data_IF_337184256910
#
_entry.id   IF_337184256910
#
_cell.length_a   1.000
_cell.length_b   1.000
_cell.length_c   1.000
_cell.angle_alpha   90.00
_cell.angle_beta   90.00
_cell.angle_gamma   90.00
#
_symmetry.space_group_name_H-M   'P 1'
#
loop_
_entity.id
_entity.type
_entity.pdbx_description
1 polymer ?
#
# COMPACT_ATOMS: atom_id res chain seq x y z
N UNK A 1 35.76 -15.80 -41.50
CA UNK A 1 34.06 -16.22 -41.36
C UNK A 1 33.72 -15.25 -40.44
N UNK A 2 33.05 -14.13 -40.39
CA UNK A 2 32.14 -13.49 -39.63
C UNK A 2 30.72 -13.92 -39.60
N UNK A 3 30.88 -13.79 -38.13
CA UNK A 3 29.17 -13.96 -37.54
C UNK A 3 29.07 -13.14 -36.54
N UNK A 4 28.44 -12.41 -36.97
CA UNK A 4 27.62 -11.20 -36.38
C UNK A 4 26.21 -11.55 -35.31
N UNK A 5 27.07 -11.49 -34.11
CA UNK A 5 25.82 -12.16 -33.01
C UNK A 5 25.41 -10.33 -32.35
N UNK A 6 24.34 -9.55 -33.15
CA UNK A 6 23.66 -8.46 -32.63
C UNK A 6 23.13 -8.56 -31.49
N UNK A 7 23.30 -7.39 -30.10
CA UNK A 7 22.96 -7.51 -29.22
C UNK A 7 21.68 -7.45 -28.65
N UNK A 8 21.03 -8.48 -27.65
CA UNK A 8 19.91 -8.42 -26.66
C UNK A 8 20.35 -7.55 -25.50
N UNK A 9 20.34 -5.91 -25.63
CA UNK A 9 19.91 -5.22 -24.56
C UNK A 9 19.43 -5.66 -23.49
N UNK A 10 19.53 -6.62 -22.75
CA UNK A 10 18.82 -7.20 -21.52
C UNK A 10 18.86 -5.96 -20.75
N UNK A 11 18.27 -4.75 -20.44
CA UNK A 11 18.29 -4.14 -19.26
C UNK A 11 18.24 -5.23 -17.54
N UNK A 12 19.53 -5.15 -17.49
CA UNK A 12 19.86 -6.20 -16.34
C UNK A 12 19.26 -4.47 -15.24
N UNK A 13 17.73 -5.42 -14.72
CA UNK A 13 18.03 -4.19 -13.12
C UNK A 13 18.35 -4.78 -12.14
N UNK A 14 19.59 -4.11 -11.85
CA UNK A 14 20.32 -4.78 -10.35
C UNK A 14 19.78 -4.80 -9.16
N UNK A 15 18.48 -6.01 -8.92
CA UNK A 15 17.94 -6.42 -8.25
C UNK A 15 18.72 -6.13 -6.61
N UNK A 16 19.03 -5.00 -6.31
CA UNK A 16 19.16 -4.84 -4.88
C UNK A 16 18.92 -5.91 -3.71
N UNK A 17 19.44 -6.82 -3.26
CA UNK A 17 18.41 -8.18 -2.35
C UNK A 17 17.81 -7.63 -1.41
N UNK A 18 16.52 -7.22 -0.97
CA UNK A 18 16.08 -6.72 -0.06
C UNK A 18 16.43 -6.70 1.47
N UNK A 19 16.67 -5.57 2.19
CA UNK A 19 16.92 -5.52 3.49
C UNK A 19 15.85 -6.03 4.68
N UNK A 20 16.58 -7.13 5.17
CA UNK A 20 15.65 -7.51 6.36
C UNK A 20 15.62 -6.84 7.26
N UNK A 21 14.34 -5.79 7.71
CA UNK A 21 14.10 -5.45 9.27
C UNK A 21 14.06 -5.91 10.53
N UNK A 22 14.38 -6.93 10.60
CA UNK A 22 14.17 -8.11 11.66
C UNK A 22 14.68 -9.54 11.24
N UNK A 23 14.66 -9.47 12.65
CA UNK A 23 14.53 -11.65 12.48
C UNK A 23 13.69 -12.30 13.63
N UNK A 24 12.99 -12.81 13.51
CA UNK A 24 12.26 -13.80 14.03
C UNK A 24 11.96 -15.18 14.25
N UNK A 25 11.47 -16.22 15.42
CA UNK A 25 11.84 -17.66 15.32
C UNK A 25 10.34 -17.78 15.40
N UNK A 26 9.29 -18.30 14.17
CA UNK A 26 8.09 -19.36 14.17
C UNK A 26 8.05 -20.42 14.66
N UNK A 27 7.08 -20.42 16.09
CA UNK A 27 7.34 -21.56 16.63
C UNK A 27 6.07 -22.47 16.87
N UNK A 28 6.01 -23.55 16.76
CA UNK A 28 4.34 -24.61 16.33
C UNK A 28 4.82 -25.67 17.21
N UNK A 29 4.53 -25.54 18.68
CA UNK A 29 4.57 -27.28 19.11
C UNK A 29 6.10 -26.84 19.71
N UNK A 30 6.49 -28.44 19.34
CA UNK A 30 8.49 -28.40 19.24
C UNK A 30 9.02 -27.49 17.93
N UNK A 31 8.44 -27.52 16.99
CA UNK A 31 8.87 -27.04 15.81
C UNK A 31 9.24 -25.32 15.94
N UNK A 32 10.44 -25.29 15.36
CA UNK A 32 11.44 -23.90 15.88
C UNK A 32 11.91 -23.36 14.04
N UNK A 33 11.53 -22.42 13.83
CA UNK A 33 11.52 -21.76 12.39
C UNK A 33 12.35 -20.34 12.15
N UNK A 34 13.46 -20.13 12.44
CA UNK A 34 14.10 -19.10 12.16
C UNK A 34 13.86 -18.25 10.69
N UNK A 35 13.50 -17.36 10.77
CA UNK A 35 12.68 -16.39 9.94
C UNK A 35 13.43 -14.97 9.86
N UNK A 36 13.80 -14.38 8.80
CA UNK A 36 13.74 -12.50 8.08
C UNK A 36 12.44 -12.07 7.88
N UNK A 37 12.35 -11.09 8.56
CA UNK A 37 11.21 -10.20 8.16
C UNK A 37 11.30 -8.94 7.42
N UNK A 38 10.88 -8.41 6.07
CA UNK A 38 11.35 -7.71 5.50
C UNK A 38 9.56 -6.72 4.64
N UNK A 39 10.33 -5.79 4.90
CA UNK A 39 9.00 -4.47 4.62
C UNK A 39 8.29 -5.09 3.10
N UNK A 40 6.85 -4.80 2.93
CA UNK A 40 5.97 -5.25 1.44
C UNK A 40 6.56 -3.91 0.16
N UNK A 41 6.50 -3.16 1.62
CA UNK A 41 6.58 -1.44 1.33
C UNK A 41 7.88 -0.69 0.38
N UNK A 42 8.34 -0.29 -0.52
CA UNK A 42 9.57 0.41 -0.59
C UNK A 42 9.28 2.08 -0.26
N UNK A 43 9.85 2.13 0.79
CA UNK A 43 10.11 3.61 1.34
C UNK A 43 10.91 4.76 0.81
N UNK A 44 11.53 4.15 0.01
CA UNK A 44 12.91 4.90 -1.24
C UNK A 44 11.58 5.17 -2.23
N UNK A 45 10.98 4.70 -2.56
CA UNK A 45 10.00 5.79 -3.72
C UNK A 45 8.94 6.75 -3.46
N UNK A 46 9.35 6.90 -2.00
CA UNK A 46 8.14 8.08 -1.64
C UNK A 46 9.03 9.17 -1.82
N UNK A 47 8.89 10.66 -2.57
CA UNK A 47 8.74 11.82 -2.29
C UNK A 47 8.83 12.32 -0.82
N UNK A 48 10.15 12.34 -0.33
CA UNK A 48 10.26 12.75 1.17
C UNK A 48 11.14 14.60 1.01
N UNK A 49 10.31 15.58 1.81
CA UNK A 49 10.95 16.63 2.48
C UNK A 49 11.27 16.74 3.36
N UNK A 50 12.95 17.75 3.63
CA UNK A 50 13.19 18.03 4.82
C UNK A 50 12.84 19.66 5.05
N UNK A 51 12.85 19.50 6.83
CA UNK A 51 12.40 20.84 6.91
C UNK A 51 13.30 21.86 6.71
N UNK A 52 13.60 22.91 5.95
CA UNK A 52 14.55 23.92 6.13
C UNK A 52 14.45 25.49 6.20
N UNK A 53 15.12 25.82 7.23
CA UNK A 53 14.94 27.15 7.63
C UNK A 53 14.99 27.94 6.25
N UNK A 54 14.42 29.02 5.86
CA UNK A 54 14.26 29.66 4.72
C UNK A 54 15.51 30.42 4.37
N UNK A 55 15.90 31.24 5.47
CA UNK A 55 16.40 32.39 5.71
C UNK A 55 18.25 32.06 5.72
N UNK A 56 18.43 30.89 5.98
CA UNK A 56 19.87 30.25 6.08
C UNK A 56 20.24 29.22 5.04
N UNK A 57 18.97 28.28 4.58
CA UNK A 57 19.31 27.16 3.54
C UNK A 57 19.44 25.73 4.48
N UNK A 58 19.51 26.11 5.82
CA UNK A 58 19.97 24.90 6.78
C UNK A 58 18.38 23.94 7.66
N UNK A 59 19.19 22.61 7.33
CA UNK A 59 17.92 21.71 7.61
C UNK A 59 17.75 21.75 9.30
N UNK A 60 16.13 22.13 9.97
CA UNK A 60 16.20 22.02 11.26
C UNK A 60 15.88 20.85 11.87
N UNK A 61 15.78 21.11 12.97
CA UNK A 61 16.03 20.10 14.31
C UNK A 61 14.67 20.11 14.84
N UNK A 62 13.64 19.09 15.84
CA UNK A 62 12.79 19.65 16.13
C UNK A 62 13.28 19.37 17.69
N UNK A 63 12.96 20.18 18.73
CA UNK A 63 13.13 20.36 19.89
C UNK A 63 12.08 20.22 20.98
N UNK A 64 12.39 20.00 22.07
CA UNK A 64 10.67 19.42 23.24
C UNK A 64 11.22 20.70 24.22
N UNK A 65 10.01 21.56 23.87
CA UNK A 65 9.82 22.93 24.52
C UNK A 65 8.86 22.95 25.32
N UNK A 66 8.77 23.62 27.10
CA UNK A 66 7.63 23.99 28.65
C UNK A 66 6.73 24.93 27.02
N UNK A 67 5.78 24.25 26.90
CA UNK A 67 4.27 25.93 26.48
C UNK A 67 4.43 26.70 27.49
N UNK A 68 4.93 26.94 28.94
CA UNK A 68 4.84 28.08 29.62
C UNK A 68 5.88 28.78 29.05
N UNK A 69 7.10 28.68 29.36
CA UNK A 69 8.08 29.50 29.08
C UNK A 69 8.87 29.33 28.22
N UNK A 70 8.70 28.53 27.09
CA UNK A 70 9.33 28.03 26.11
C UNK A 70 10.71 27.63 26.59
N UNK A 71 10.96 27.05 27.64
CA UNK A 71 12.40 26.47 28.24
C UNK A 71 12.84 25.06 27.11
N UNK A 72 13.76 24.81 27.10
CA UNK A 72 14.13 23.82 26.14
C UNK A 72 14.17 22.42 27.11
N UNK A 73 13.69 21.21 26.94
CA UNK A 73 13.56 19.46 27.57
C UNK A 73 14.62 18.73 27.27
N UNK A 74 15.22 18.98 27.94
CA UNK A 74 16.15 17.30 27.67
C UNK A 74 15.35 16.27 27.47
N UNK A 75 15.69 15.40 27.09
CA UNK A 75 14.74 14.06 26.45
C UNK A 75 15.23 13.13 27.54
N UNK A 76 15.81 13.41 28.52
CA UNK A 76 16.23 12.11 29.51
C UNK A 76 15.41 12.70 31.09
N UNK A 77 14.54 13.95 30.87
CA UNK A 77 13.98 14.79 31.59
C UNK A 77 12.43 14.19 31.26
N UNK A 78 12.05 13.22 30.04
CA UNK A 78 10.91 13.24 29.38
C UNK A 78 10.34 12.05 30.29
N UNK A 79 9.20 11.72 30.89
CA UNK A 79 8.57 11.02 31.02
C UNK A 79 7.64 10.46 30.30
N UNK A 80 6.77 9.41 30.57
CA UNK A 80 5.19 8.97 29.57
C UNK A 80 4.55 9.15 30.72
N UNK A 81 3.40 10.16 30.23
CA UNK A 81 2.00 10.41 31.60
C UNK A 81 0.91 9.49 30.67
N UNK A 82 -0.01 9.35 31.33
CA UNK A 82 -1.42 8.29 30.56
C UNK A 82 -2.57 9.60 31.91
N UNK A 83 -2.99 10.22 30.77
CA UNK A 83 -3.85 11.32 30.96
C UNK A 83 -5.44 10.32 31.34
N UNK A 84 -5.76 10.08 32.72
CA UNK A 84 -6.83 9.74 33.25
C UNK A 84 -8.40 10.48 33.28
N UNK A 85 -8.01 11.81 33.28
CA UNK A 85 -8.84 13.00 33.47
C UNK A 85 -8.10 14.40 32.77
N UNK A 86 -9.33 15.04 32.35
CA UNK A 86 -8.24 16.44 32.09
C UNK A 86 -7.65 17.16 32.75
N UNK A 87 -6.30 17.16 32.06
CA UNK A 87 -5.09 17.90 32.61
C UNK A 87 -4.50 17.57 33.98
N UNK A 88 -5.00 15.78 34.07
CA UNK A 88 -4.10 15.12 35.30
C UNK A 88 -3.78 13.92 34.56
N UNK A 89 -2.60 13.70 34.93
CA UNK A 89 -1.50 12.65 34.40
C UNK A 89 -1.21 11.57 35.51
N UNK A 90 -1.05 10.08 35.31
CA UNK A 90 -0.48 9.47 35.65
C UNK A 90 0.78 8.98 34.72
N UNK A 91 2.18 9.26 36.09
CA UNK A 91 3.33 9.12 35.32
C UNK A 91 3.90 8.28 35.38
N UNK A 92 4.87 7.18 34.63
CA UNK A 92 5.12 5.87 34.19
C UNK A 92 6.57 6.37 33.95
N UNK A 93 7.74 5.34 35.17
CA UNK A 93 8.76 5.32 34.64
C UNK A 93 9.11 4.14 33.54
N UNK A 94 10.31 4.14 33.31
CA UNK A 94 11.09 2.71 32.36
C UNK A 94 10.80 1.94 32.85
N UNK A 95 11.37 1.89 34.08
CA UNK A 95 10.84 0.44 34.87
C UNK A 95 9.57 -0.45 34.59
N UNK A 96 8.83 0.19 35.44
CA UNK A 96 7.35 0.29 35.17
C UNK A 96 6.86 0.36 34.02
N UNK A 97 6.96 0.63 33.16
CA UNK A 97 6.60 0.45 31.70
C UNK A 97 7.29 -1.26 31.35
N UNK A 98 8.49 -1.12 31.57
CA UNK A 98 9.27 -2.58 31.08
C UNK A 98 8.19 -3.78 31.72
N UNK A 99 7.62 -3.70 33.10
CA UNK A 99 7.22 -4.62 33.44
C UNK A 99 6.26 -4.92 33.16
N UNK A 100 5.04 -4.49 32.48
CA UNK A 100 3.97 -4.31 31.51
C UNK A 100 3.91 -4.97 30.09
N UNK A 101 5.01 -4.60 29.63
CA UNK A 101 5.99 -4.58 28.12
C UNK A 101 5.74 -5.79 28.08
N UNK A 102 5.06 -6.93 26.44
CA UNK A 102 5.25 -8.27 26.59
C UNK A 102 6.52 -8.41 26.36
N UNK A 103 7.07 -9.65 26.80
CA UNK A 103 8.55 -10.27 27.01
C UNK A 103 9.09 -9.81 25.69
N UNK A 104 10.61 -9.45 25.33
CA UNK A 104 10.85 -9.07 24.20
C UNK A 104 11.33 -10.91 23.51
N UNK A 105 10.09 -11.56 23.14
CA UNK A 105 10.70 -12.93 22.57
C UNK A 105 10.40 -12.37 21.16
N UNK A 106 11.94 -12.29 20.26
CA UNK A 106 11.77 -12.65 19.18
C UNK A 106 10.81 -13.96 18.40
N UNK A 107 10.21 -13.96 18.71
CA UNK A 107 9.16 -15.08 18.68
C UNK A 107 8.25 -14.98 18.06
N UNK A 108 7.11 -15.83 17.22
CA UNK A 108 6.08 -15.83 16.55
C UNK A 108 5.48 -16.96 16.92
N UNK A 109 4.94 -16.92 17.50
CA UNK A 109 4.18 -18.24 18.23
C UNK A 109 2.43 -18.57 17.42
N UNK A 110 2.52 -19.81 16.94
CA UNK A 110 1.25 -20.05 15.91
C UNK A 110 0.55 -20.67 17.14
N UNK A 111 -0.66 -20.22 17.13
CA UNK A 111 -1.95 -20.83 18.34
C UNK A 111 -2.63 -21.66 17.66
N UNK A 112 -2.83 -21.02 15.95
CA UNK A 112 -4.21 -21.95 15.88
C UNK A 112 -3.92 -22.01 14.06
N UNK A 113 -4.99 -22.66 13.10
CA UNK A 113 -5.05 -22.26 11.58
C UNK A 113 -6.53 -22.78 11.25
N UNK A 114 -6.41 -21.56 10.58
CA UNK A 114 -8.13 -21.65 10.26
C UNK A 114 -7.96 -21.34 8.71
N UNK A 115 -9.17 -21.39 8.04
CA UNK A 115 -9.46 -21.30 6.77
C UNK A 115 -9.23 -20.27 6.13
N UNK A 116 -8.86 -20.09 4.90
CA UNK A 116 -8.11 -18.41 4.27
C UNK A 116 -8.83 -17.75 4.18
N UNK A 117 -10.28 -17.94 4.16
CA UNK A 117 -11.80 -17.06 3.50
C UNK A 117 -11.68 -16.84 4.67
N UNK A 118 -11.84 -17.09 6.09
CA UNK A 118 -12.53 -17.09 7.29
C UNK A 118 -12.00 -15.56 8.10
N UNK A 119 -11.05 -15.31 7.78
CA UNK A 119 -10.16 -13.91 8.43
C UNK A 119 -10.62 -12.82 7.27
N UNK A 120 -11.85 -11.98 8.30
CA UNK A 120 -12.28 -10.66 7.59
C UNK A 120 -11.06 -9.71 7.03
N UNK A 121 -11.09 -9.38 6.28
CA UNK A 121 -9.90 -8.23 5.30
C UNK A 121 -10.30 -6.59 6.28
N UNK A 122 -10.97 -6.18 7.24
CA UNK A 122 -11.17 -5.26 7.63
C UNK A 122 -10.20 -5.40 9.19
N UNK A 123 -9.72 -6.66 9.47
CA UNK A 123 -8.70 -6.79 10.53
C UNK A 123 -7.42 -6.36 10.21
N UNK A 124 -7.11 -6.43 8.74
CA UNK A 124 -5.32 -5.99 8.19
C UNK A 124 -5.23 -4.83 8.18
N UNK A 125 -3.61 -4.83 8.92
CA UNK A 125 -2.74 -3.79 8.92
C UNK A 125 -1.86 -3.77 8.56
N UNK A 126 -0.85 -4.65 8.63
CA UNK A 126 0.27 -4.25 7.66
C UNK A 126 0.71 -5.69 7.37
N UNK A 127 1.30 -5.73 6.42
CA UNK A 127 1.92 -6.94 5.80
C UNK A 127 3.70 -6.89 5.70
N UNK A 128 3.80 -8.19 5.69
CA UNK A 128 5.33 -8.07 5.40
C UNK A 128 6.15 -9.45 5.19
N UNK A 129 6.93 -9.30 4.72
CA UNK A 129 7.46 -10.81 3.89
C UNK A 129 8.28 -11.40 4.56
N UNK A 130 8.05 -12.81 4.77
CA UNK A 130 9.06 -13.62 5.56
C UNK A 130 10.07 -14.10 4.28
N UNK A 131 11.16 -14.41 4.74
CA UNK A 131 12.02 -15.09 4.66
C UNK A 131 13.07 -15.91 5.55
N UNK A 132 13.46 -17.23 4.89
CA UNK A 132 14.11 -18.74 5.90
C UNK A 132 15.17 -17.76 6.12
N UNK A 133 15.74 -17.71 7.67
CA UNK A 133 17.28 -17.42 7.76
C UNK A 133 17.56 -19.00 8.24
N UNK A 134 18.97 -18.53 8.46
CA UNK A 134 20.11 -19.68 8.45
C UNK A 134 19.81 -21.37 9.23
N UNK A 135 19.65 -22.01 8.35
CA UNK A 135 19.07 -23.49 8.82
C UNK A 135 17.46 -24.09 8.87
N UNK A 136 16.71 -22.82 8.74
CA UNK A 136 15.24 -22.34 8.49
C UNK A 136 14.68 -23.14 7.05
N UNK A 137 15.64 -22.98 5.78
CA UNK A 137 14.78 -23.19 4.34
C UNK A 137 14.24 -24.15 3.99
N UNK A 138 14.45 -25.52 5.06
CA UNK A 138 13.58 -26.80 4.96
C UNK A 138 12.11 -26.87 5.63
N UNK A 139 12.14 -25.86 6.68
CA UNK A 139 11.11 -26.70 7.46
C UNK A 139 10.12 -25.17 7.06
N UNK A 140 10.84 -23.91 6.70
CA UNK A 140 9.90 -23.06 5.66
C UNK A 140 8.94 -23.50 4.68
N UNK A 141 9.99 -24.34 3.85
CA UNK A 141 9.52 -24.42 2.33
C UNK A 141 8.46 -25.65 2.59
N UNK A 142 8.37 -26.68 4.08
CA UNK A 142 7.29 -27.45 3.93
C UNK A 142 6.11 -26.83 4.88
N UNK A 143 6.33 -25.88 5.92
CA UNK A 143 5.41 -25.03 6.06
C UNK A 143 4.64 -24.29 4.83
N UNK A 144 5.40 -23.66 4.20
CA UNK A 144 4.46 -23.11 2.96
C UNK A 144 3.93 -23.80 2.29
N UNK A 145 3.99 -25.38 1.85
CA UNK A 145 3.43 -26.13 1.50
C UNK A 145 2.29 -26.79 1.89
N UNK A 146 2.52 -27.24 2.98
CA UNK A 146 1.48 -27.67 3.98
C UNK A 146 0.38 -26.71 4.33
N UNK A 147 0.61 -25.41 4.24
CA UNK A 147 -0.30 -24.58 4.27
C UNK A 147 -1.03 -24.11 3.26
N UNK A 148 -0.66 -24.37 1.87
CA UNK A 148 -1.20 -24.45 0.65
C UNK A 148 -2.15 -25.66 0.04
N UNK A 149 -1.52 -26.78 0.67
CA UNK A 149 -2.41 -28.19 0.77
C UNK A 149 -3.46 -28.08 1.33
N UNK A 150 -3.39 -27.60 2.50
CA UNK A 150 -4.73 -27.56 3.53
C UNK A 150 -5.23 -25.98 3.45
N UNK A 151 -5.19 -25.90 2.13
CA UNK A 151 -5.99 -24.25 1.82
C UNK A 151 -5.90 -23.58 3.54
N UNK A 152 -5.22 -23.36 4.45
CA UNK A 152 -5.14 -22.59 6.18
C UNK A 152 -4.01 -21.64 5.68
N UNK A 153 -4.28 -20.62 6.60
CA UNK A 153 -3.46 -19.81 7.25
C UNK A 153 -3.19 -19.87 8.66
N UNK A 154 -1.81 -19.83 9.28
CA UNK A 154 -1.63 -19.56 10.70
C UNK A 154 -2.24 -18.50 11.35
N UNK A 155 -2.61 -18.58 12.53
CA UNK A 155 -2.70 -17.71 13.29
C UNK A 155 -1.81 -17.59 14.54
N UNK A 156 -1.10 -16.25 14.74
CA UNK A 156 0.30 -16.31 15.37
C UNK A 156 0.31 -15.05 16.59
N UNK A 157 0.66 -15.37 17.36
CA UNK A 157 1.15 -13.85 18.21
C UNK A 157 2.68 -13.64 18.09
N UNK A 158 2.57 -12.50 17.67
CA UNK A 158 4.29 -11.94 17.78
C UNK A 158 4.31 -10.64 18.43
N UNK A 159 5.25 -10.53 19.47
CA UNK A 159 5.62 -9.71 20.82
C UNK A 159 6.74 -8.49 19.96
N UNK A 160 6.95 -7.71 19.78
CA UNK A 160 8.15 -6.85 19.39
C UNK A 160 7.50 -5.39 19.46
N UNK A 161 8.69 -4.55 19.71
CA UNK A 161 9.37 -3.35 20.70
C UNK A 161 8.09 -2.65 21.98
N UNK A 162 8.36 -4.74 23.23
CA UNK A 162 7.00 -4.20 23.78
C UNK A 162 5.36 -4.22 23.63
N UNK A 163 5.45 -4.75 22.54
CA UNK A 163 3.79 -5.03 21.93
C UNK A 163 3.48 -6.11 21.52
N UNK A 164 2.39 -6.51 22.10
CA UNK A 164 2.01 -8.07 21.31
C UNK A 164 1.32 -7.28 20.13
N UNK A 165 1.27 -8.38 18.93
CA UNK A 165 -0.03 -8.19 18.11
C UNK A 165 -0.28 -9.83 17.39
N UNK A 166 -1.54 -9.84 16.65
CA UNK A 166 -2.06 -10.97 16.48
C UNK A 166 -1.76 -10.75 14.73
N UNK A 167 -1.06 -12.03 14.46
CA UNK A 167 -0.34 -11.57 13.16
C UNK A 167 -1.16 -12.96 12.42
N UNK A 168 -1.65 -13.13 10.91
CA UNK A 168 -1.69 -14.17 9.88
C UNK A 168 -0.56 -14.51 8.83
N UNK A 169 0.07 -15.67 8.78
CA UNK A 169 0.93 -16.08 8.08
C UNK A 169 0.58 -16.68 6.99
N UNK A 170 0.35 -16.53 5.95
CA UNK A 170 -0.36 -17.10 4.65
C UNK A 170 1.01 -17.38 3.72
N UNK A 171 0.90 -18.41 2.66
CA UNK A 171 1.72 -18.66 1.38
C UNK A 171 1.33 -17.07 0.76
N UNK A 172 2.58 -17.10 -0.06
CA UNK A 172 2.26 -15.93 -1.15
C UNK A 172 3.76 -16.19 -2.25
N UNK A 173 3.43 -16.54 -3.21
CA UNK A 173 4.13 -16.78 -4.43
C UNK A 173 4.64 -17.70 -3.88
N UNK A 174 6.19 -17.84 -4.14
CA UNK A 174 7.19 -19.32 -3.79
C UNK A 174 7.18 -19.12 -2.32
N UNK A 175 6.41 -17.47 -1.53
CA UNK A 175 7.14 -17.92 0.26
C UNK A 175 5.96 -17.87 0.90
N UNK A 176 6.34 -17.02 1.93
CA UNK A 176 5.08 -16.46 3.36
C UNK A 176 5.30 -14.88 3.61
N UNK A 177 3.81 -14.80 3.88
CA UNK A 177 3.31 -13.59 3.99
C UNK A 177 2.97 -13.30 5.61
N UNK A 178 3.43 -12.58 6.26
CA UNK A 178 2.79 -12.28 7.97
C UNK A 178 1.95 -11.16 7.77
N UNK A 179 0.70 -10.69 8.39
CA UNK A 179 -0.07 -10.13 8.10
C UNK A 179 -0.16 -9.78 9.37
N UNK A 180 -0.22 -8.34 10.19
CA UNK A 180 -0.49 -8.37 11.20
C UNK A 180 -2.23 -7.42 10.84
N UNK A 181 -2.71 -8.04 12.23
CA UNK A 181 -4.12 -7.73 12.22
C UNK A 181 -3.89 -7.19 13.46
N UNK A 182 -5.59 -5.87 13.37
CA UNK A 182 -6.16 -5.32 14.47
C UNK A 182 -6.82 -6.30 15.65
N UNK A 183 -6.51 -5.97 16.60
CA UNK A 183 -7.86 -6.51 17.75
C UNK A 183 -9.49 -6.20 17.46
N UNK A 184 -10.04 -6.91 17.96
CA UNK A 184 -11.48 -6.53 17.77
C UNK A 184 -12.28 -5.44 18.31
N UNK A 185 -11.45 -4.89 19.76
CA UNK A 185 -12.01 -3.79 20.30
C UNK A 185 -10.90 -2.76 19.52
N UNK A 186 -10.36 -2.68 18.82
CA UNK A 186 -9.16 -1.68 18.02
C UNK A 186 -10.10 -1.40 16.65
N UNK A 187 -11.26 -1.97 16.34
CA UNK A 187 -11.94 -1.62 15.11
C UNK A 187 -13.21 -1.14 15.64
N UNK A 188 -13.64 0.13 15.00
CA UNK A 188 -14.93 0.19 14.75
C UNK A 188 -16.40 -0.09 14.82
N UNK A 189 -17.10 -0.44 15.24
CA UNK A 189 -18.49 -0.76 14.99
C UNK A 189 -18.97 0.55 13.44
N UNK A 190 -19.47 -0.59 12.71
CA UNK A 190 -20.42 0.07 11.41
C UNK A 190 -21.73 0.97 11.85
N UNK A 191 -22.34 0.30 13.29
CA UNK A 191 -23.37 0.53 13.59
C UNK A 191 -23.09 2.05 14.14
N UNK A 192 -21.70 2.71 14.51
CA UNK A 192 -21.61 4.15 14.83
C UNK A 192 -21.42 4.77 13.60
N UNK A 193 -21.91 4.39 12.24
CA UNK A 193 -21.67 5.52 11.19
C UNK A 193 -23.35 5.84 11.19
N UNK A 194 -23.65 7.22 10.96
CA UNK A 194 -24.68 7.44 10.77
C UNK A 194 -24.94 7.11 9.32
N UNK A 195 -26.20 6.70 8.99
CA UNK A 195 -26.81 6.14 7.95
C UNK A 195 -28.21 6.95 7.43
N UNK A 196 -28.03 7.57 6.60
CA UNK A 196 -29.68 7.93 6.41
C UNK A 196 -30.67 7.03 5.41
N UNK A 197 -31.60 6.72 6.30
CA UNK A 197 -32.86 5.93 5.75
C UNK A 197 -33.37 6.28 4.58
N UNK A 198 -33.27 5.37 3.50
CA UNK A 198 -34.16 5.98 2.21
C UNK A 198 -34.19 4.93 1.43
N UNK A 199 -35.61 5.11 0.34
CA UNK A 199 -35.76 3.78 -0.19
C UNK A 199 -35.16 4.40 -1.92
N UNK A 200 -34.83 3.06 -2.31
CA UNK A 200 -33.45 3.07 -3.31
C UNK A 200 -34.94 2.71 -4.49
N UNK A 201 -34.72 3.86 -5.56
CA UNK A 201 -35.56 4.05 -6.61
C UNK A 201 -35.24 2.89 -7.80
N UNK A 202 -36.29 1.90 -8.18
CA UNK A 202 -35.57 1.12 -9.04
C UNK A 202 -35.20 1.10 -10.45
N UNK A 203 -36.31 2.53 -11.15
CA UNK A 203 -35.52 2.66 -12.78
C UNK A 203 -33.84 3.61 -12.21
N UNK A 204 -33.59 4.27 -10.89
CA UNK A 204 -32.12 4.47 -10.49
C UNK A 204 -31.41 3.16 -10.56
N UNK A 205 -31.77 2.24 -9.65
CA UNK A 205 -30.58 1.43 -10.04
C UNK A 205 -30.69 0.33 -10.70
N UNK A 206 -31.53 0.73 -11.74
CA UNK A 206 -31.44 -0.22 -13.07
C UNK A 206 -30.17 0.66 -13.89
N UNK A 207 -30.12 2.14 -13.48
CA UNK A 207 -29.00 2.79 -14.29
C UNK A 207 -27.98 2.77 -13.77
N UNK A 208 -27.84 2.80 -12.66
CA UNK A 208 -26.53 2.47 -11.79
C UNK A 208 -26.15 1.01 -12.22
N UNK A 209 -26.44 0.29 -12.19
CA UNK A 209 -26.26 -1.05 -12.87
C UNK A 209 -25.80 -1.20 -14.04
N UNK A 210 -26.19 -0.37 -14.63
CA UNK A 210 -25.66 -0.35 -16.44
C UNK A 210 -24.38 0.45 -16.78
N UNK A 211 -24.12 1.45 -15.29
CA UNK A 211 -22.97 2.05 -15.01
C UNK A 211 -21.73 1.42 -14.99
N UNK A 212 -22.35 0.64 -13.68
CA UNK A 212 -21.20 -0.19 -13.18
C UNK A 212 -20.94 -1.77 -14.09
N UNK A 213 -21.59 -1.56 -15.06
CA UNK A 213 -21.92 -3.20 -16.14
C UNK A 213 -20.48 -2.57 -17.41
N UNK A 214 -20.64 -1.13 -17.83
CA UNK A 214 -20.06 -0.59 -18.25
C UNK A 214 -18.74 -0.14 -18.36
N UNK A 215 -18.46 -0.14 -17.00
CA UNK A 215 -16.90 -0.03 -16.23
C UNK A 215 -16.65 -1.29 -15.84
N UNK A 216 -17.33 -2.29 -15.85
CA UNK A 216 -16.70 -4.08 -15.04
C UNK A 216 -15.80 -3.98 -16.20
N UNK A 217 -15.03 -4.62 -15.46
CA UNK A 217 -13.41 -5.28 -15.24
C UNK A 217 -13.25 -6.47 -15.04
N UNK A 218 -13.33 -7.91 -15.32
CA UNK A 218 -13.30 -9.36 -14.71
C UNK A 218 -11.77 -9.26 -14.15
N UNK A 219 -10.89 -8.58 -13.99
CA UNK A 219 -9.66 -8.52 -13.16
C UNK A 219 -8.88 -7.09 -13.09
N UNK A 220 -8.59 -7.06 -11.66
CA UNK A 220 -7.54 -5.82 -11.39
C UNK A 220 -6.56 -5.74 -11.43
N UNK A 221 -5.90 -4.87 -12.30
CA UNK A 221 -4.33 -4.65 -12.70
C UNK A 221 -3.95 -2.63 -11.66
N UNK A 222 -3.41 -3.60 -10.80
CA UNK A 222 -2.85 -2.21 -10.05
C UNK A 222 -1.72 -1.68 -11.02
N UNK A 223 -1.05 -2.33 -11.89
CA UNK A 223 0.13 -1.26 -12.78
C UNK A 223 -0.62 -0.31 -13.69
N UNK A 224 -1.85 -0.66 -13.61
CA UNK A 224 -2.32 1.04 -14.43
C UNK A 224 -2.70 2.33 -13.89
N UNK A 225 -2.63 2.15 -12.39
CA UNK A 225 -2.72 3.22 -11.23
C UNK A 225 -1.21 3.58 -11.13
N UNK A 226 -1.06 4.88 -11.43
CA UNK A 226 -0.48 5.60 -11.26
C UNK A 226 -0.04 6.94 -10.11
N UNK A 227 0.68 7.42 -9.32
CA UNK A 227 0.71 8.32 -8.09
C UNK A 227 1.39 9.49 -9.17
N UNK A 228 -0.15 10.20 -9.87
CA UNK A 228 0.69 11.34 -10.71
C UNK A 228 1.16 12.44 -9.28
N UNK A 229 0.58 12.72 -7.79
CA UNK A 229 1.16 14.00 -7.52
C UNK A 229 2.40 13.67 -7.25
N UNK A 230 3.13 12.51 -7.21
CA UNK A 230 4.72 11.99 -7.45
C UNK A 230 5.48 12.21 -8.43
N UNK A 231 4.43 11.88 -9.81
CA UNK A 231 5.12 12.30 -10.90
C UNK A 231 5.24 13.64 -11.15
N UNK A 232 3.85 14.42 -10.52
CA UNK A 232 4.58 16.01 -11.16
C UNK A 232 5.42 16.76 -10.23
N UNK A 233 5.81 15.77 -8.59
CA UNK A 233 6.31 16.87 -7.89
C UNK A 233 7.82 16.13 -8.13
N UNK A 234 7.82 14.97 -8.89
CA UNK A 234 9.52 14.71 -9.35
C UNK A 234 9.90 15.44 -10.02
N UNK A 235 9.14 16.09 -11.13
CA UNK A 235 9.04 17.18 -12.39
C UNK A 235 9.09 18.50 -12.18
N UNK A 236 8.71 18.42 -11.02
CA UNK A 236 9.05 19.74 -10.18
C UNK A 236 10.01 19.89 -9.70
N UNK A 237 10.63 18.84 -8.81
CA UNK A 237 11.61 19.12 -8.22
C UNK A 237 12.94 18.93 -9.16
N UNK A 238 12.61 18.30 -10.48
CA UNK A 238 13.76 18.56 -11.69
C UNK A 238 13.82 19.72 -12.37
N UNK A 239 12.77 21.05 -12.53
CA UNK A 239 13.01 21.80 -13.52
C UNK A 239 13.62 22.53 -11.86
N UNK A 240 13.06 22.61 -10.90
CA UNK A 240 13.96 23.81 -9.79
C UNK A 240 15.48 23.01 -9.88
N UNK A 241 15.90 22.37 -9.93
CA UNK A 241 17.18 21.63 -9.85
C UNK A 241 17.84 22.55 -11.44
N UNK A 242 17.24 22.32 -12.42
CA UNK A 242 17.47 23.03 -13.59
C UNK A 242 17.34 24.24 -13.87
N UNK A 243 17.21 24.80 -12.51
CA UNK A 243 17.22 26.03 -12.57
C UNK A 243 15.98 26.85 -13.17
N UNK A 244 15.15 26.00 -13.59
CA UNK A 244 14.03 26.63 -14.47
C UNK A 244 12.97 27.84 -13.54
N UNK A 245 12.36 28.45 -13.81
CA UNK A 245 11.51 29.46 -13.41
C UNK A 245 9.88 28.62 -13.55
N UNK A 246 9.17 27.98 -12.27
CA UNK A 246 8.20 27.21 -12.40
C UNK A 246 6.75 28.15 -12.50
N UNK A 247 6.21 27.83 -13.79
CA UNK A 247 4.71 28.66 -13.99
C UNK A 247 3.90 27.51 -13.44
N UNK A 248 2.96 27.64 -12.36
CA UNK A 248 2.11 27.21 -11.79
C UNK A 248 1.19 27.02 -12.74
N UNK A 249 0.79 25.85 -13.65
CA UNK A 249 -0.38 25.88 -14.18
C UNK A 249 -1.57 25.81 -13.01
N UNK A 250 -2.75 26.80 -13.25
CA UNK A 250 -3.87 27.05 -12.28
C UNK A 250 -4.47 25.15 -12.40
N UNK A 251 -4.60 24.64 -11.08
CA UNK A 251 -5.01 23.33 -11.54
C UNK A 251 -6.93 23.96 -11.58
N UNK A 252 -7.57 23.57 -12.56
CA UNK A 252 -8.87 23.59 -11.97
C UNK A 252 -9.62 22.62 -11.98
N UNK A 253 -10.23 23.22 -10.81
CA UNK A 253 -11.44 22.70 -9.58
C UNK A 253 -12.55 22.24 -10.76
N UNK A 254 -12.52 20.98 -10.43
CA UNK A 254 -13.93 20.77 -11.34
C UNK A 254 -15.07 20.81 -10.12
N UNK A 255 -15.85 21.46 -10.25
CA UNK A 255 -16.81 22.35 -9.77
C UNK A 255 -17.95 21.04 -9.56
N UNK A 256 -18.12 19.92 -8.92
CA UNK A 256 -19.66 19.21 -9.26
C UNK A 256 -20.64 19.54 -8.26
N UNK A 257 -21.30 20.20 -9.52
CA UNK A 257 -22.87 20.60 -9.05
C UNK A 257 -23.50 19.39 -8.83
N UNK A 258 -24.20 19.36 -7.54
CA UNK A 258 -25.32 18.84 -7.67
C UNK A 258 -26.62 18.55 -8.32
N UNK A 259 -26.46 17.99 -9.30
CA UNK A 259 -27.40 18.00 -10.31
C UNK A 259 -28.43 17.08 -9.99
N UNK A 260 -29.62 17.07 -10.80
CA UNK A 260 -30.55 15.60 -10.05
C UNK A 260 -29.69 14.11 -10.47
N UNK A 261 -29.83 13.20 -9.65
CA UNK A 261 -29.22 11.83 -9.93
C UNK A 261 -29.47 11.24 -11.25
N UNK A 262 -30.59 11.95 -11.30
CA UNK A 262 -31.56 10.52 -12.91
C UNK A 262 -31.01 11.58 -13.97
N UNK A 263 -30.71 12.75 -14.04
CA UNK A 263 -29.91 13.49 -14.98
C UNK A 263 -28.62 13.20 -15.26
N UNK A 264 -27.65 13.29 -13.80
CA UNK A 264 -26.33 12.96 -14.36
C UNK A 264 -25.63 11.95 -14.47
N UNK A 265 -26.96 10.73 -13.91
CA UNK A 265 -26.89 9.26 -14.38
C UNK A 265 -27.19 8.86 -16.17
N UNK A 266 -27.98 9.59 -16.81
CA UNK A 266 -28.01 9.56 -17.71
C UNK A 266 -27.09 10.45 -18.72
N UNK A 267 -26.60 11.40 -18.53
CA UNK A 267 -25.61 12.02 -19.36
C UNK A 267 -24.84 11.26 -19.00
N UNK A 268 -23.90 10.70 -17.62
CA UNK A 268 -22.84 9.68 -17.94
C UNK A 268 -22.72 8.43 -18.66
N UNK A 269 -24.05 7.88 -19.16
CA UNK A 269 -24.43 6.61 -20.25
C UNK A 269 -24.00 7.34 -21.41
N UNK A 270 -24.82 8.45 -22.19
CA UNK A 270 -24.68 8.96 -22.91
C UNK A 270 -23.46 9.73 -23.74
N UNK A 271 -21.93 9.98 -22.31
CA UNK A 271 -20.77 10.51 -22.66
C UNK A 271 -20.38 9.36 -23.19
N UNK A 272 -20.59 7.94 -22.07
CA UNK A 272 -19.48 6.96 -22.54
C UNK A 272 -19.92 6.57 -24.09
N UNK A 273 -21.01 6.40 -24.01
CA UNK A 273 -21.46 5.82 -25.45
C UNK A 273 -20.63 6.53 -26.79
N UNK A 274 -21.04 7.66 -26.27
CA UNK A 274 -20.75 8.66 -27.70
C UNK A 274 -18.98 8.38 -27.91
N UNK A 275 -18.09 8.28 -26.56
CA UNK A 275 -16.85 8.16 -26.45
C UNK A 275 -16.51 6.72 -27.02
N UNK A 276 -17.33 5.41 -26.98
CA UNK A 276 -17.21 4.28 -27.64
C UNK A 276 -17.52 4.12 -29.08
N UNK A 277 -18.40 5.04 -29.69
CA UNK A 277 -18.62 4.88 -31.22
C UNK A 277 -17.24 6.21 -31.36
N UNK A 278 -16.69 7.02 -30.97
CA UNK A 278 -15.88 7.66 -31.69
C UNK A 278 -14.39 6.53 -31.79
N UNK A 279 -14.15 6.02 -30.71
CA UNK A 279 -13.05 4.87 -31.34
C UNK A 279 -13.13 3.72 -32.24
N UNK A 280 -14.81 4.01 -32.20
CA UNK A 280 -14.92 2.75 -33.37
C UNK A 280 -14.92 3.39 -34.51
N UNK A 281 -15.34 4.39 -35.14
CA UNK A 281 -14.94 5.32 -36.12
C UNK A 281 -13.92 5.68 -36.39
N UNK A 282 -12.31 5.85 -34.98
CA UNK A 282 -11.26 6.30 -35.69
C UNK A 282 -10.80 4.67 -36.16
N UNK A 283 -10.98 3.65 -35.27
CA UNK A 283 -10.37 2.23 -35.81
C UNK A 283 -10.37 1.76 -37.20
N UNK A 284 -11.84 2.32 -37.86
CA UNK A 284 -12.25 1.88 -39.62
C UNK A 284 -11.70 2.60 -40.41
N UNK A 285 -10.94 3.94 -40.45
CA UNK A 285 -10.53 4.89 -41.19
C UNK A 285 -8.78 4.58 -41.23
N UNK A 286 -8.39 3.55 -40.53
CA UNK A 286 -7.18 3.20 -40.48
C UNK A 286 -6.93 2.17 -41.83
N UNK A 287 -7.65 1.29 -41.49
CA UNK A 287 -7.66 -0.15 -42.70
C UNK A 287 -7.67 -0.41 -44.46
N UNK A 288 -8.03 1.17 -44.62
CA UNK A 288 -8.13 1.35 -46.22
C UNK A 288 -6.88 2.33 -46.81
N UNK A 289 -5.84 1.60 -46.65
CA UNK A 289 -4.80 1.87 -47.78
C UNK A 289 -4.46 1.05 -48.90
N UNK A 290 -4.69 2.03 -49.80
CA UNK A 290 -5.12 0.85 -51.45
C UNK A 290 -3.97 0.13 -52.00
N UNK A 291 -3.01 -1.19 -52.63
CA UNK A 291 -1.81 -1.41 -52.98
C UNK A 291 -1.33 -0.36 -54.15
N UNK A 292 -0.36 0.16 -53.81
CA UNK A 292 0.21 1.12 -55.17
C UNK A 292 0.91 0.03 -56.05
N UNK A 293 0.15 -0.49 -57.45
CA UNK A 293 0.54 -0.86 -58.96
C UNK A 293 1.98 -0.36 -58.74
N UNK A 294 2.81 -1.20 -59.08
CA UNK A 294 3.31 -0.97 -59.49
C UNK A 294 3.67 -1.26 -60.99
N UNK A 295 3.94 -0.71 -61.68
CA UNK A 295 4.37 -0.51 -63.50
C UNK A 295 5.77 -1.11 -63.75
N UNK A 296 5.59 -2.20 -64.21
CA UNK A 296 6.85 -2.73 -65.45
C UNK A 296 7.35 -1.74 -66.20
N UNK A 297 8.66 -1.67 -66.50
CA UNK A 297 9.08 -1.07 -67.34
C UNK A 297 10.55 -2.04 -68.67
N UNK A 298 9.68 -2.04 -69.44
CA UNK A 298 10.85 -3.17 -70.25
C UNK A 298 11.42 -2.01 -71.06
N UNK A 299 12.83 -2.50 -71.14
CA UNK A 299 13.58 -1.70 -72.24
C UNK A 299 15.32 -2.23 -71.40
#
# INVERSE_FOLDING_TARGET
VCSSDLGRSGTYVSFMPARAIGTSTIAFGLVSLPVKIYSTGESSRKVSFNMIWKERGVRVRQQYIDPADGTVVPREEIVKGYEFSKDQYVLFTKEELEVVEAPKSDEIEIVSFVPAGTVDRLLFNKAYYLGPDKGGARAYRLLGAALRETERVAIAKHATRGKQYIVMIRPHEEGLLMEQLWYQDEIRSFGEVPLEEGEVNEAELGLAVQLIDQAASDSFDPGVFHDEVRERTLELIQQKVDGQEITAAPIEESKTKIIDLMAALKASIEEDESAKAAESTSASKAGKRKPRRKKAASG
#
